data_IF_796814348352
#
_entry.id   IF_796814348352
#
_cell.length_a   1.000
_cell.length_b   1.000
_cell.length_c   1.000
_cell.angle_alpha   90.00
_cell.angle_beta   90.00
_cell.angle_gamma   90.00
#
_symmetry.space_group_name_H-M   'P 1'
#
loop_
_entity.id
_entity.type
_entity.pdbx_description
1 polymer ?
#
# COMPACT_ATOMS: atom_id res chain seq x y z
N UNK A 1 13.53 -42.17 -12.36
CA UNK A 1 12.47 -41.44 -13.53
C UNK A 1 11.12 -41.22 -12.70
N UNK A 2 10.66 -39.60 -13.28
CA UNK A 2 8.87 -39.71 -12.86
C UNK A 2 8.44 -40.31 -13.18
N UNK A 3 7.31 -41.46 -12.45
CA UNK A 3 6.54 -42.07 -13.05
C UNK A 3 5.33 -41.60 -13.80
N UNK A 4 4.90 -40.71 -14.17
CA UNK A 4 4.44 -40.17 -15.21
C UNK A 4 4.86 -40.18 -16.42
N UNK A 5 6.29 -40.84 -17.01
CA UNK A 5 7.07 -40.43 -17.85
C UNK A 5 6.65 -42.19 -18.33
N UNK A 6 5.65 -42.91 -17.80
CA UNK A 6 5.36 -43.83 -18.40
C UNK A 6 3.96 -44.26 -18.53
N UNK A 7 2.94 -43.14 -18.50
CA UNK A 7 2.16 -43.02 -18.08
C UNK A 7 1.32 -42.63 -19.63
N UNK A 8 0.24 -43.01 -20.23
CA UNK A 8 -0.40 -42.98 -21.86
C UNK A 8 -1.24 -41.30 -21.17
N UNK A 9 -1.86 -41.21 -20.13
CA UNK A 9 -2.81 -40.24 -19.45
C UNK A 9 -2.20 -39.30 -18.31
N UNK A 10 -2.15 -38.20 -18.05
CA UNK A 10 -1.77 -37.91 -17.35
C UNK A 10 -2.88 -36.52 -16.63
N UNK A 11 -3.16 -37.19 -15.47
CA UNK A 11 -4.20 -36.33 -14.78
C UNK A 11 -3.46 -34.39 -14.02
N UNK A 12 -3.75 -33.54 -14.61
CA UNK A 12 -3.58 -32.25 -14.85
C UNK A 12 -4.86 -31.85 -13.26
N UNK A 13 -4.16 -30.87 -12.24
CA UNK A 13 -5.01 -31.07 -11.67
C UNK A 13 -4.93 -29.30 -11.11
N UNK A 14 -5.47 -28.54 -10.30
CA UNK A 14 -5.93 -27.29 -10.51
C UNK A 14 -5.85 -26.14 -11.37
N UNK A 15 -6.05 -26.58 -12.51
CA UNK A 15 -6.43 -25.77 -13.53
C UNK A 15 -8.12 -26.19 -14.01
N UNK A 16 -8.16 -25.16 -14.47
CA UNK A 16 -10.07 -25.08 -15.30
C UNK A 16 -9.24 -24.95 -16.15
N UNK A 17 -10.96 -25.98 -17.05
CA UNK A 17 -10.77 -26.86 -18.29
C UNK A 17 -10.52 -25.79 -19.55
N UNK A 18 -11.24 -24.64 -19.31
CA UNK A 18 -11.27 -23.39 -20.66
C UNK A 18 -10.00 -22.91 -20.45
N UNK A 19 -9.38 -22.77 -19.09
CA UNK A 19 -7.92 -22.40 -19.28
C UNK A 19 -6.99 -23.31 -20.35
N UNK A 20 -7.09 -24.61 -19.49
CA UNK A 20 -6.31 -25.59 -20.57
C UNK A 20 -6.13 -26.09 -21.85
N UNK A 21 -7.32 -25.73 -22.59
CA UNK A 21 -7.94 -25.93 -23.65
C UNK A 21 -7.35 -24.76 -24.37
N UNK A 22 -7.00 -23.20 -23.50
CA UNK A 22 -6.76 -22.11 -24.53
C UNK A 22 -4.98 -22.34 -24.32
N UNK A 23 -4.44 -22.69 -23.50
CA UNK A 23 -2.76 -23.01 -23.32
C UNK A 23 -2.55 -23.94 -24.28
N UNK A 24 -3.29 -25.22 -24.45
CA UNK A 24 -3.09 -26.37 -25.66
C UNK A 24 -3.26 -26.14 -26.75
N UNK A 25 -4.12 -25.10 -27.05
CA UNK A 25 -4.47 -24.21 -28.55
C UNK A 25 -3.36 -23.45 -29.09
N UNK A 26 -2.59 -22.36 -27.51
CA UNK A 26 -1.64 -21.47 -27.61
C UNK A 26 -0.39 -22.18 -28.23
N UNK A 27 0.06 -23.46 -27.55
CA UNK A 27 1.11 -24.37 -27.65
C UNK A 27 1.11 -24.76 -29.54
N UNK A 28 -0.13 -24.73 -29.94
CA UNK A 28 0.02 -25.55 -31.05
C UNK A 28 0.00 -24.31 -32.30
N UNK A 29 -0.59 -22.81 -31.91
CA UNK A 29 -0.80 -21.77 -32.90
C UNK A 29 0.07 -20.74 -32.48
N UNK A 30 0.24 -20.25 -31.70
CA UNK A 30 1.07 -19.66 -31.35
C UNK A 30 0.05 -17.78 -30.60
N UNK A 31 -1.14 -18.41 -30.80
CA UNK A 31 -1.86 -17.04 -30.54
C UNK A 31 -2.95 -17.41 -29.21
N UNK A 32 -3.16 -17.02 -28.47
CA UNK A 32 -4.24 -16.70 -27.34
C UNK A 32 -4.58 -15.07 -27.70
N UNK A 33 -5.69 -15.05 -26.66
CA UNK A 33 -6.51 -14.00 -26.51
C UNK A 33 -6.85 -13.19 -25.39
N UNK A 34 -6.17 -12.48 -24.50
CA UNK A 34 -6.29 -12.05 -22.76
C UNK A 34 -7.83 -11.07 -22.40
N UNK A 35 -8.54 -11.20 -21.99
CA UNK A 35 -10.13 -10.76 -21.47
C UNK A 35 -9.91 -10.92 -20.39
N UNK A 36 -10.74 -10.38 -19.50
CA UNK A 36 -11.16 -9.85 -18.19
C UNK A 36 -11.80 -11.18 -17.63
N UNK A 37 -12.77 -12.00 -18.08
CA UNK A 37 -13.32 -13.20 -18.37
C UNK A 37 -12.25 -14.19 -17.78
N UNK A 38 -11.27 -14.59 -18.72
CA UNK A 38 -10.12 -15.09 -18.92
C UNK A 38 -8.80 -15.38 -18.03
N UNK A 39 -8.34 -13.66 -17.59
CA UNK A 39 -6.81 -13.62 -17.18
C UNK A 39 -6.96 -14.22 -16.04
N UNK A 40 -8.12 -14.27 -15.11
CA UNK A 40 -8.25 -14.70 -13.59
C UNK A 40 -7.51 -16.71 -13.41
N UNK A 41 -8.55 -17.17 -14.48
CA UNK A 41 -8.04 -18.98 -14.97
C UNK A 41 -6.89 -18.74 -15.48
N UNK A 42 -6.56 -17.84 -16.92
CA UNK A 42 -5.71 -18.25 -17.47
C UNK A 42 -4.03 -17.71 -17.04
N UNK A 43 -3.81 -16.72 -15.98
CA UNK A 43 -2.64 -16.99 -15.19
C UNK A 43 -1.82 -17.38 -14.32
N UNK A 44 -3.02 -17.99 -13.44
CA UNK A 44 -2.33 -19.29 -12.62
C UNK A 44 -2.35 -20.57 -13.29
N UNK A 45 -2.73 -20.80 -14.11
CA UNK A 45 -2.52 -22.42 -15.50
C UNK A 45 -1.03 -22.16 -15.87
N UNK A 46 -0.93 -20.47 -16.53
CA UNK A 46 0.54 -20.23 -16.82
C UNK A 46 1.52 -20.40 -15.90
N UNK A 47 1.35 -19.99 -14.69
CA UNK A 47 2.11 -20.05 -13.79
C UNK A 47 2.26 -21.54 -13.22
N UNK A 48 1.43 -22.14 -13.27
CA UNK A 48 1.45 -23.90 -12.66
C UNK A 48 2.47 -24.47 -13.92
N UNK A 49 1.84 -24.23 -15.40
CA UNK A 49 3.01 -24.77 -16.59
C UNK A 49 4.15 -24.33 -16.83
N UNK A 50 4.67 -23.16 -16.06
CA UNK A 50 5.43 -22.06 -16.30
C UNK A 50 5.79 -21.37 -17.99
N UNK A 51 4.62 -21.12 -17.92
CA UNK A 51 4.58 -20.37 -19.92
C UNK A 51 4.59 -18.99 -19.53
N UNK A 52 6.14 -18.69 -19.74
CA UNK A 52 6.70 -17.60 -19.30
C UNK A 52 5.52 -16.32 -19.93
N UNK A 53 5.69 -16.64 -21.57
CA UNK A 53 5.26 -15.11 -22.56
C UNK A 53 3.81 -15.10 -21.94
N UNK A 54 2.94 -15.91 -21.98
CA UNK A 54 1.70 -15.78 -21.12
C UNK A 54 1.55 -15.31 -20.26
N UNK A 55 2.57 -15.50 -18.72
CA UNK A 55 2.39 -14.76 -17.52
C UNK A 55 2.30 -13.25 -17.74
N UNK A 56 3.74 -13.11 -18.77
CA UNK A 56 3.89 -11.60 -19.22
C UNK A 56 2.78 -11.41 -19.79
N UNK A 57 2.16 -11.08 -21.13
CA UNK A 57 1.25 -10.83 -21.04
C UNK A 57 -0.39 -10.49 -20.09
N UNK A 58 -0.66 -11.92 -19.63
CA UNK A 58 -1.72 -11.82 -18.71
C UNK A 58 -0.94 -10.49 -17.24
N UNK A 59 0.23 -10.61 -16.94
CA UNK A 59 0.70 -9.42 -16.12
C UNK A 59 0.72 -7.75 -16.64
N UNK A 60 0.80 -8.16 -18.03
CA UNK A 60 0.47 -6.33 -18.87
C UNK A 60 -0.92 -5.82 -18.85
N UNK A 61 -1.58 -7.15 -19.17
CA UNK A 61 -3.17 -6.52 -19.08
C UNK A 61 -3.74 -6.04 -17.97
N UNK A 62 -3.22 -6.96 -16.71
CA UNK A 62 -3.70 -6.66 -15.56
C UNK A 62 -2.83 -4.92 -15.31
N UNK A 63 -1.96 -5.01 -15.53
CA UNK A 63 -1.26 -3.28 -14.85
C UNK A 63 -2.27 -1.87 -16.10
N UNK A 64 -2.75 -2.66 -17.08
CA UNK A 64 -3.58 -1.80 -18.02
C UNK A 64 -4.82 -1.55 -17.24
N UNK A 65 -5.22 -2.44 -16.75
CA UNK A 65 -6.77 -2.81 -15.88
C UNK A 65 -6.68 -2.07 -14.41
N UNK A 66 -5.60 -1.19 -13.92
CA UNK A 66 -5.67 -1.00 -12.72
C UNK A 66 -6.15 0.01 -12.20
N UNK A 67 -7.21 -0.04 -11.35
CA UNK A 67 -8.24 0.61 -11.03
C UNK A 67 -8.45 1.22 -9.03
N UNK A 68 -8.38 2.04 -8.63
CA UNK A 68 -8.76 1.77 -7.13
C UNK A 68 -9.82 0.72 -6.49
N UNK A 69 -11.03 0.82 -7.58
CA UNK A 69 -11.72 -0.02 -6.94
C UNK A 69 -11.12 -1.78 -6.79
N UNK A 70 -10.28 -1.79 -8.32
CA UNK A 70 -9.61 -3.39 -8.31
C UNK A 70 -8.60 -3.66 -7.87
N UNK A 71 -7.38 -2.64 -7.78
CA UNK A 71 -6.19 -2.96 -7.70
C UNK A 71 -5.71 -3.75 -6.16
N UNK A 72 -6.55 -3.62 -4.84
CA UNK A 72 -6.35 -4.54 -3.83
C UNK A 72 -6.57 -6.55 -4.18
N UNK A 73 -7.52 -6.49 -5.01
CA UNK A 73 -7.90 -8.17 -6.06
C UNK A 73 -6.67 -8.13 -6.74
N UNK A 74 -6.22 -7.50 -7.85
CA UNK A 74 -4.92 -7.69 -8.23
C UNK A 74 -3.60 -7.86 -7.67
N UNK A 75 -3.47 -7.39 -6.69
CA UNK A 75 -2.42 -7.22 -5.67
C UNK A 75 -2.40 -8.31 -5.23
N UNK A 76 -3.70 -9.04 -4.45
CA UNK A 76 -3.81 -10.34 -3.44
C UNK A 76 -3.66 -11.27 -5.40
N UNK A 77 -3.92 -11.30 -5.95
CA UNK A 77 -3.88 -12.04 -6.87
C UNK A 77 -2.19 -12.42 -7.17
N UNK A 78 -1.64 -11.19 -7.50
CA UNK A 78 -0.57 -10.87 -8.16
C UNK A 78 0.86 -11.49 -6.74
N UNK A 79 0.25 -11.82 -5.61
CA UNK A 79 1.23 -11.76 -4.13
C UNK A 79 0.89 -13.56 -4.62
N UNK A 80 -0.30 -14.16 -4.69
CA UNK A 80 -0.75 -15.52 -4.56
C UNK A 80 0.11 -16.51 -5.93
N UNK A 81 -0.35 -15.98 -6.96
CA UNK A 81 0.71 -15.97 -8.17
C UNK A 81 2.26 -15.78 -8.28
N UNK A 82 2.59 -15.17 -7.11
CA UNK A 82 4.36 -15.09 -7.01
C UNK A 82 4.72 -13.89 -8.40
N UNK A 83 3.67 -13.05 -9.00
CA UNK A 83 4.05 -12.17 -9.82
C UNK A 83 4.58 -10.47 -9.59
N UNK A 84 5.90 -11.18 -9.18
CA UNK A 84 6.96 -10.09 -8.57
C UNK A 84 6.60 -8.74 -9.35
N UNK A 85 6.50 -8.47 -10.27
CA UNK A 85 6.53 -7.19 -11.24
C UNK A 85 5.59 -6.21 -11.22
N UNK A 86 3.98 -7.52 -11.25
CA UNK A 86 2.72 -6.77 -11.16
C UNK A 86 2.32 -6.53 -9.79
N UNK A 87 2.96 -7.54 -8.70
CA UNK A 87 3.09 -7.05 -7.08
C UNK A 87 3.12 -5.38 -7.07
N UNK A 88 4.49 -5.69 -7.67
CA UNK A 88 5.28 -4.30 -7.47
C UNK A 88 4.56 -2.68 -7.67
N UNK A 89 3.90 -3.11 -9.07
CA UNK A 89 2.89 -1.90 -9.71
C UNK A 89 1.85 -1.89 -9.20
N UNK A 90 1.20 -3.02 -8.85
CA UNK A 90 -0.11 -2.87 -7.87
C UNK A 90 0.39 -1.83 -6.64
N UNK A 91 1.38 -2.52 -5.80
CA UNK A 91 1.89 -1.87 -4.54
C UNK A 91 1.86 -0.39 -4.92
N UNK A 92 2.31 0.44 -5.69
CA UNK A 92 2.94 1.48 -6.01
C UNK A 92 1.75 2.18 -6.46
N UNK A 93 0.93 1.56 -7.21
CA UNK A 93 -0.41 2.28 -7.74
C UNK A 93 -1.44 2.40 -6.47
N UNK A 94 -1.75 1.25 -5.84
CA UNK A 94 -2.37 1.36 -4.26
C UNK A 94 -1.64 2.75 -3.20
N UNK A 95 -0.70 2.73 -3.01
CA UNK A 95 0.62 3.77 -2.31
C UNK A 95 -0.15 5.00 -2.55
N UNK A 96 -0.09 5.22 -3.90
CA UNK A 96 -0.10 6.52 -4.45
C UNK A 96 -1.68 7.12 -4.60
N UNK A 97 -2.73 6.35 -4.81
CA UNK A 97 -4.00 6.60 -4.72
C UNK A 97 -4.65 5.97 -3.63
N UNK A 98 -3.95 5.71 -2.57
CA UNK A 98 -5.15 5.72 -1.18
C UNK A 98 -6.04 6.14 -1.07
N UNK A 99 -5.73 6.94 -0.85
CA UNK A 99 -7.14 8.14 -0.60
C UNK A 99 -8.55 7.17 -1.54
N UNK A 100 -8.61 7.31 -2.48
CA UNK A 100 -9.48 6.32 -3.40
C UNK A 100 -10.10 5.05 -2.97
N UNK A 101 -8.50 4.23 -2.99
CA UNK A 101 -8.70 2.99 -2.36
C UNK A 101 -9.11 2.76 -0.52
N UNK A 102 -8.74 3.47 -0.16
CA UNK A 102 -9.69 3.74 1.55
C UNK A 102 -10.96 3.45 1.59
N UNK A 103 -12.25 4.60 0.94
CA UNK A 103 -13.12 4.78 0.20
C UNK A 103 -14.05 2.88 -0.12
N UNK A 104 -12.90 2.21 -0.79
CA UNK A 104 -13.81 1.38 -2.06
C UNK A 104 -14.13 0.09 -0.92
N UNK A 105 -14.75 -1.27 -1.24
CA UNK A 105 -15.41 -2.11 -0.59
C UNK A 105 -14.11 -3.24 -0.26
N UNK A 106 -13.17 -3.31 -1.71
CA UNK A 106 -12.25 -3.57 -1.26
C UNK A 106 -11.88 -3.55 -0.23
N UNK A 107 -11.36 -2.38 0.25
CA UNK A 107 -10.29 -2.20 1.44
C UNK A 107 -10.73 -3.26 2.92
N UNK A 108 -12.50 -2.78 2.78
CA UNK A 108 -12.97 -2.94 3.58
C UNK A 108 -13.26 -4.90 3.89
N UNK A 109 -12.62 -5.76 3.10
CA UNK A 109 -12.99 -6.93 2.93
C UNK A 109 -11.11 -7.46 3.02
N UNK A 110 -10.13 -6.46 3.00
CA UNK A 110 -9.10 -6.86 3.07
C UNK A 110 -8.73 -7.69 4.34
N UNK A 111 -7.74 -8.75 4.00
CA UNK A 111 -7.12 -9.27 5.68
C UNK A 111 -6.38 -8.64 6.38
N UNK A 112 -6.40 -8.99 7.62
CA UNK A 112 -5.39 -8.22 8.42
C UNK A 112 -3.74 -7.88 8.29
N UNK A 113 -3.35 -9.06 7.36
CA UNK A 113 -2.07 -9.24 7.13
C UNK A 113 -1.45 -8.21 5.77
N UNK A 114 -2.08 -8.42 4.74
CA UNK A 114 -2.32 -7.25 3.61
C UNK A 114 -2.85 -5.88 4.28
N UNK A 115 -3.95 -5.65 5.14
CA UNK A 115 -3.89 -4.46 5.51
C UNK A 115 -2.84 -3.65 6.69
N UNK A 116 -1.92 -4.40 7.22
CA UNK A 116 -0.79 -4.06 7.81
C UNK A 116 0.71 -3.80 7.10
N UNK A 117 0.64 -4.75 6.01
CA UNK A 117 1.39 -4.18 4.82
C UNK A 117 1.76 -3.07 4.49
N UNK A 118 0.20 -2.77 3.77
CA UNK A 118 -0.20 -1.48 3.12
C UNK A 118 0.20 -0.11 4.63
N UNK A 119 -0.54 -0.57 5.87
CA UNK A 119 0.18 0.25 6.69
C UNK A 119 0.99 0.48 6.97
N UNK A 120 1.87 0.09 7.07
CA UNK A 120 3.30 -0.23 7.19
C UNK A 120 4.48 0.46 6.47
N UNK A 121 3.76 0.83 5.45
CA UNK A 121 4.47 1.51 4.16
C UNK A 121 4.74 2.84 4.82
N UNK A 122 5.86 3.63 4.20
CA UNK A 122 6.58 5.07 4.59
C UNK A 122 5.60 5.50 3.02
N UNK A 123 5.71 4.78 1.88
CA UNK A 123 5.34 5.58 0.68
C UNK A 123 3.87 5.88 0.34
N UNK A 124 3.01 5.64 1.81
CA UNK A 124 1.59 6.08 1.31
C UNK A 124 1.46 7.52 1.08
N UNK A 125 0.33 7.76 -0.01
CA UNK A 125 0.47 8.72 -0.50
C UNK A 125 -0.50 9.29 0.09
N UNK A 126 -0.74 9.75 1.41
CA UNK A 126 -1.49 10.37 2.57
C UNK A 126 -1.53 12.05 2.99
N UNK A 127 -2.74 12.49 2.96
CA UNK A 127 -2.44 13.91 3.09
C UNK A 127 -2.27 14.09 4.57
N UNK A 128 -3.01 13.35 5.85
CA UNK A 128 -2.74 13.22 7.07
C UNK A 128 -2.79 11.76 7.63
N UNK A 129 -2.41 11.50 8.61
CA UNK A 129 -2.62 10.44 9.43
C UNK A 129 -3.70 9.95 10.36
N UNK A 130 -4.50 11.43 10.01
CA UNK A 130 -6.19 11.54 10.57
C UNK A 130 -6.94 10.09 9.37
N UNK A 131 -6.71 10.44 8.14
CA UNK A 131 -7.04 9.69 7.50
C UNK A 131 -6.54 8.26 7.39
N UNK A 132 -5.38 7.46 7.69
CA UNK A 132 -5.25 6.43 7.85
C UNK A 132 -5.86 5.73 8.86
N UNK A 133 -6.00 7.21 9.88
CA UNK A 133 -6.58 6.09 11.03
C UNK A 133 -8.25 5.93 10.88
N UNK A 134 -8.88 7.12 10.39
CA UNK A 134 -10.25 6.60 10.22
C UNK A 134 -10.42 5.77 8.97
N UNK A 135 -9.47 5.27 8.35
CA UNK A 135 -9.51 4.17 7.17
C UNK A 135 -9.55 3.16 7.82
N UNK A 136 -8.36 2.74 8.79
CA UNK A 136 -8.16 1.46 10.17
C UNK A 136 -9.44 1.75 10.82
N UNK A 137 -10.18 2.62 10.97
CA UNK A 137 -11.47 2.11 12.15
C UNK A 137 -12.33 2.09 11.21
N UNK A 138 -12.87 2.32 10.08
CA UNK A 138 -13.78 1.85 9.13
C UNK A 138 -13.57 0.98 9.16
N UNK A 139 -12.43 0.16 8.64
CA UNK A 139 -12.08 -1.38 8.51
C UNK A 139 -12.62 -2.42 10.03
N UNK A 140 -12.38 -1.75 11.44
CA UNK A 140 -12.53 -2.91 12.51
C UNK A 140 -13.90 -2.44 12.75
N UNK A 141 -14.76 -1.39 12.32
CA UNK A 141 -16.34 -1.36 12.98
C UNK A 141 -16.91 -2.19 11.38
N UNK A 142 -16.16 -2.78 10.55
CA UNK A 142 -16.77 -3.77 9.51
C UNK A 142 -17.14 -4.86 10.20
N UNK A 143 -16.42 -5.30 10.97
CA UNK A 143 -16.81 -7.03 11.61
C UNK A 143 -16.00 -6.67 13.12
N UNK A 144 -16.02 -6.17 14.01
CA UNK A 144 -15.80 -5.49 15.32
C UNK A 144 -15.73 -6.98 15.97
N UNK A 145 -16.52 -8.30 15.72
CA UNK A 145 -15.75 -9.23 16.83
C UNK A 145 -14.72 -10.09 16.68
N UNK A 146 -14.10 -9.96 15.51
CA UNK A 146 -13.30 -10.68 14.56
C UNK A 146 -11.81 -9.77 14.64
N UNK A 147 -12.36 -8.49 14.26
CA UNK A 147 -11.13 -7.31 14.00
C UNK A 147 -10.34 -7.09 15.30
N UNK A 148 -11.72 -6.85 16.68
CA UNK A 148 -11.19 -6.22 17.89
C UNK A 148 -9.68 -6.93 18.32
N UNK A 149 -9.40 -8.07 18.15
CA UNK A 149 -8.12 -8.63 18.78
C UNK A 149 -6.95 -8.23 17.85
N UNK A 150 -7.36 -7.58 17.00
CA UNK A 150 -6.06 -7.22 15.91
C UNK A 150 -6.07 -5.46 15.88
N UNK A 151 -6.71 -5.07 16.03
CA UNK A 151 -7.13 -3.61 16.25
C UNK A 151 -5.73 -2.82 16.69
N UNK A 152 -4.98 -3.74 17.96
CA UNK A 152 -3.94 -3.15 18.45
C UNK A 152 -2.49 -3.37 17.33
N UNK A 153 -2.50 -4.48 16.84
CA UNK A 153 -1.57 -5.14 15.88
C UNK A 153 -1.30 -4.13 14.68
N UNK A 154 -2.74 -3.40 14.18
CA UNK A 154 -2.92 -2.75 13.11
C UNK A 154 -2.70 -0.83 13.61
N UNK A 155 -2.92 -0.64 14.69
CA UNK A 155 -2.74 0.62 15.58
C UNK A 155 -1.21 1.11 15.77
N UNK A 156 -0.38 0.08 15.60
CA UNK A 156 0.79 0.21 16.08
C UNK A 156 1.48 0.77 15.01
N UNK A 157 0.85 0.65 13.66
CA UNK A 157 1.58 0.86 12.31
C UNK A 157 0.87 2.40 11.86
N UNK A 158 0.23 2.63 12.72
CA UNK A 158 -0.79 3.94 12.61
C UNK A 158 0.26 5.00 13.22
N UNK A 159 0.89 6.22 12.29
CA UNK A 159 1.76 6.87 13.27
C UNK A 159 1.02 8.07 14.21
N UNK A 160 0.14 7.84 15.40
CA UNK A 160 -0.45 8.03 16.57
C UNK A 160 0.39 9.94 16.94
N UNK A 161 2.07 9.36 16.75
CA UNK A 161 2.42 10.90 17.15
C UNK A 161 2.67 11.64 16.10
N UNK A 162 2.26 11.94 14.94
CA UNK A 162 1.83 12.51 13.88
C UNK A 162 0.43 13.22 13.45
N UNK A 163 -0.17 12.57 14.61
CA UNK A 163 -1.57 13.30 14.47
C UNK A 163 -2.10 14.88 14.94
N UNK A 164 -2.84 15.46 14.75
CA UNK A 164 -3.39 16.38 15.77
C UNK A 164 -3.54 16.32 17.44
N UNK A 165 -3.42 17.33 18.26
CA UNK A 165 -3.37 17.07 19.86
C UNK A 165 -4.59 17.10 19.87
N UNK A 166 -5.94 17.37 19.02
CA UNK A 166 -6.82 17.76 18.80
C UNK A 166 -7.82 16.45 18.79
N UNK A 167 -7.56 15.72 17.75
CA UNK A 167 -7.79 14.76 17.08
C UNK A 167 -7.41 13.51 17.81
N UNK A 168 -6.74 13.38 18.59
CA UNK A 168 -5.80 12.45 19.19
C UNK A 168 -6.61 12.21 20.69
N UNK A 169 -7.22 13.57 21.13
CA UNK A 169 -7.68 13.51 22.74
C UNK A 169 -9.09 13.43 21.88
N UNK A 170 -9.42 14.24 21.34
CA UNK A 170 -11.44 14.37 20.93
C UNK A 170 -11.32 13.41 20.29
N UNK A 171 -10.95 12.30 19.39
CA UNK A 171 -11.85 11.51 18.77
C UNK A 171 -10.73 9.67 19.01
N UNK A 172 -9.51 9.70 19.15
CA UNK A 172 -9.02 8.53 19.20
C UNK A 172 -8.92 7.91 20.69
N UNK A 173 -8.61 9.17 21.53
CA UNK A 173 -8.76 8.66 22.79
C UNK A 173 -10.25 8.32 24.17
N UNK A 174 -11.18 8.84 22.63
CA UNK A 174 -12.41 9.04 23.47
C UNK A 174 -13.30 7.28 22.62
N UNK A 175 -12.64 7.28 21.67
CA UNK A 175 -13.08 6.05 21.26
C UNK A 175 -13.31 4.66 21.89
N UNK A 176 -14.48 3.97 22.41
CA UNK A 176 -14.75 2.91 22.84
C UNK A 176 -13.94 1.52 23.03
N UNK A 177 -13.49 1.20 21.53
CA UNK A 177 -12.69 0.32 20.93
C UNK A 177 -11.58 0.38 21.26
N UNK A 178 -10.66 1.67 21.38
CA UNK A 178 -9.35 2.20 21.88
C UNK A 178 -9.65 2.20 23.19
N UNK A 179 -10.36 2.30 24.24
CA UNK A 179 -10.26 2.58 25.56
C UNK A 179 -10.62 1.25 25.73
N UNK A 180 -10.82 0.57 25.73
CA UNK A 180 -11.19 -1.13 26.04
C UNK A 180 -9.97 -2.07 26.01
N UNK A 181 -9.11 -1.59 25.48
CA UNK A 181 -7.87 -1.82 24.82
C UNK A 181 -6.85 -1.59 25.74
N UNK A 182 -6.14 -2.58 26.05
CA UNK A 182 -4.67 -2.10 27.10
C UNK A 182 -3.71 -1.60 26.53
N UNK A 183 -3.45 -2.32 25.36
CA UNK A 183 -2.27 -2.01 24.17
C UNK A 183 -2.52 -0.96 23.60
N UNK A 184 -3.85 -0.65 23.05
CA UNK A 184 -3.88 0.51 21.88
C UNK A 184 -3.83 2.00 23.19
N UNK A 185 -4.24 1.42 24.67
CA UNK A 185 -3.99 2.99 25.60
C UNK A 185 -2.68 3.44 25.76
N UNK A 186 -1.58 2.09 25.48
CA UNK A 186 -0.60 2.50 25.81
C UNK A 186 0.42 3.31 24.33
N UNK A 187 -0.41 2.64 23.50
CA UNK A 187 0.18 3.06 22.12
C UNK A 187 -0.78 5.09 22.32
N UNK A 188 -1.78 5.49 22.42
CA UNK A 188 -1.70 6.30 22.59
C UNK A 188 -1.48 7.58 24.02
N UNK A 189 -1.09 7.22 25.09
CA UNK A 189 -0.56 7.38 26.01
C UNK A 189 0.99 8.00 25.53
N UNK A 190 1.49 6.91 24.60
CA UNK A 190 3.20 7.14 24.02
C UNK A 190 2.82 8.27 23.07
N UNK A 191 1.66 8.15 22.42
CA UNK A 191 2.04 9.54 21.56
C UNK A 191 1.66 10.96 21.83
N UNK A 192 0.89 10.70 23.56
CA UNK A 192 0.71 12.34 23.91
C UNK A 192 2.11 12.26 24.57
N UNK A 193 2.36 11.65 25.42
CA UNK A 193 3.80 11.87 25.97
C UNK A 193 4.74 12.84 24.58
N UNK A 194 4.85 11.81 23.19
CA UNK A 194 5.85 12.80 22.30
C UNK A 194 5.36 13.88 22.20
N UNK A 195 3.63 14.30 21.96
CA UNK A 195 3.53 15.62 21.53
C UNK A 195 3.82 17.00 23.19
N UNK A 196 3.34 16.02 24.31
CA UNK A 196 3.89 17.10 25.50
C UNK A 196 5.19 17.09 25.62
N UNK A 197 6.25 16.69 25.39
CA UNK A 197 7.64 16.89 25.29
C UNK A 197 8.25 17.25 24.36
N UNK A 198 8.17 18.01 23.21
CA UNK A 198 8.98 18.52 22.18
C UNK A 198 10.20 18.71 22.25
N UNK A 199 10.80 18.84 23.60
CA UNK A 199 12.28 18.75 24.31
C UNK A 199 13.06 17.41 24.09
N UNK A 200 11.97 16.26 24.21
CA UNK A 200 12.66 15.27 24.50
C UNK A 200 12.71 14.39 22.77
N UNK A 201 11.81 14.90 21.88
CA UNK A 201 11.78 14.82 20.23
C UNK A 201 12.57 13.93 19.65
N UNK A 202 13.83 14.31 19.84
CA UNK A 202 15.10 13.69 19.04
C UNK A 202 15.51 12.42 20.16
N UNK A 203 15.36 12.54 21.12
CA UNK A 203 15.35 10.79 21.96
C UNK A 203 14.56 10.11 21.75
N UNK A 204 13.28 10.59 21.27
CA UNK A 204 11.95 9.92 20.98
C UNK A 204 11.87 9.03 19.80
N UNK A 205 13.27 9.13 19.19
CA UNK A 205 12.55 8.91 17.65
C UNK A 205 12.63 7.27 17.25
N UNK A 206 11.99 7.26 16.61
CA UNK A 206 11.10 5.54 16.08
C UNK A 206 10.35 5.77 14.72
N UNK A 207 10.14 4.21 14.22
CA UNK A 207 8.99 4.47 13.31
C UNK A 207 7.79 4.59 13.16
N UNK A 208 7.25 4.51 14.58
CA UNK A 208 6.14 5.53 14.84
C UNK A 208 5.81 7.33 14.83
N UNK A 209 7.51 7.75 15.00
CA UNK A 209 7.92 9.31 14.80
C UNK A 209 8.30 9.89 13.77
N UNK A 210 8.48 9.48 12.42
CA UNK A 210 9.12 9.68 11.68
C UNK A 210 7.97 9.77 9.77
N UNK A 211 7.47 10.59 9.51
CA UNK A 211 6.61 11.06 8.74
C UNK A 211 7.01 10.39 7.39
N UNK A 212 5.86 10.03 7.11
CA UNK A 212 5.44 9.32 5.56
C UNK A 212 6.25 9.89 4.81
N UNK A 213 6.91 9.62 3.66
CA UNK A 213 7.71 10.22 2.88
C UNK A 213 7.37 9.51 1.36
N UNK A 214 5.67 11.13 0.99
CA UNK A 214 5.07 10.70 0.13
C UNK A 214 5.74 10.61 -1.50
N UNK A 215 5.75 9.94 -2.07
CA UNK A 215 6.72 9.09 -3.57
C UNK A 215 6.53 10.52 -4.65
N UNK A 216 6.04 11.41 -4.25
CA UNK A 216 6.21 12.85 -5.21
C UNK A 216 6.08 14.18 -3.92
N UNK A 217 6.86 14.13 -3.14
CA UNK A 217 7.41 15.52 -2.53
C UNK A 217 8.94 15.91 -3.60
N UNK A 218 8.51 16.67 -4.59
CA UNK A 218 9.77 17.23 -5.14
C UNK A 218 10.46 17.88 -3.66
N UNK A 219 11.85 17.30 -3.35
CA UNK A 219 12.59 18.21 -3.24
C UNK A 219 12.94 19.32 -3.23
N UNK A 220 11.88 20.22 -2.60
CA UNK A 220 12.29 21.69 -3.00
C UNK A 220 13.17 22.83 -1.71
N UNK A 221 14.32 22.78 -2.58
CA UNK A 221 15.50 23.08 -1.99
C UNK A 221 15.17 24.57 -1.35
N UNK A 222 14.99 25.01 -0.20
CA UNK A 222 15.18 26.22 0.36
C UNK A 222 16.55 26.91 0.22
N UNK A 223 17.09 28.08 -0.35
CA UNK A 223 18.05 28.92 -0.05
C UNK A 223 17.54 29.58 0.54
N UNK A 224 18.24 30.03 2.08
CA UNK A 224 17.72 31.02 2.99
C UNK A 224 19.50 32.02 3.60
N UNK A 225 19.02 33.45 2.86
CA UNK A 225 20.03 34.39 2.73
C UNK A 225 21.11 34.31 1.93
N UNK A 226 21.94 35.08 2.22
CA UNK A 226 23.43 35.57 1.33
C UNK A 226 23.83 36.34 1.60
N UNK A 227 25.36 36.59 1.01
CA UNK A 227 26.31 37.59 1.22
C UNK A 227 26.55 38.27 -0.11
N UNK A 228 25.97 39.57 -0.41
CA UNK A 228 26.25 39.99 -1.85
C UNK A 228 27.30 41.41 -1.44
N UNK A 229 28.09 41.66 -2.05
CA UNK A 229 28.64 42.83 -2.41
C UNK A 229 28.44 44.04 -0.75
N UNK A 230 28.61 43.17 0.29
CA UNK A 230 28.70 44.15 1.28
C UNK A 230 27.25 43.88 2.03
N UNK A 231 26.37 43.64 1.73
CA UNK A 231 24.76 43.57 2.41
C UNK A 231 24.30 41.93 2.82
N UNK A 232 24.18 41.94 3.64
CA UNK A 232 23.26 40.54 4.04
C UNK A 232 22.14 40.63 3.23
N UNK A 233 21.84 39.08 2.47
CA UNK A 233 20.65 39.07 1.27
C UNK A 233 19.84 38.32 2.63
N UNK A 234 18.20 38.73 3.33
CA UNK A 234 17.81 38.12 3.68
C UNK A 234 16.49 38.01 2.97
N UNK A 235 16.58 37.67 1.53
CA UNK A 235 16.18 36.28 0.88
C UNK A 235 15.93 34.73 1.06
N UNK A 236 14.54 34.73 0.82
CA UNK A 236 13.88 33.26 0.67
C UNK A 236 13.86 32.84 -0.38
N UNK A 237 14.45 31.83 -0.68
CA UNK A 237 14.64 31.70 -2.28
C UNK A 237 13.96 29.92 -2.39
N UNK A 238 13.22 29.05 -2.93
CA UNK A 238 12.66 27.91 -3.10
C UNK A 238 12.59 27.47 -4.67
N UNK A 239 13.51 26.19 -4.71
CA UNK A 239 14.16 25.64 -5.52
C UNK A 239 13.02 24.26 -5.81
N UNK A 240 12.43 24.29 -6.85
CA UNK A 240 11.64 23.47 -7.70
C UNK A 240 12.14 22.29 -8.63
N UNK A 241 12.77 21.06 -7.84
CA UNK A 241 13.63 20.01 -9.10
C UNK A 241 12.78 19.60 -10.24
N UNK A 242 11.35 19.71 -10.11
CA UNK A 242 10.61 19.06 -11.16
C UNK A 242 10.30 20.37 -12.17
N UNK A 243 10.23 21.56 -11.77
CA UNK A 243 10.09 22.40 -12.11
C UNK A 243 11.18 23.32 -13.25
N UNK A 244 12.32 22.77 -12.28
CA UNK A 244 14.16 23.18 -12.49
C UNK A 244 14.11 24.78 -12.01
N UNK A 245 13.50 25.86 -11.34
CA UNK A 245 12.81 26.67 -11.32
C UNK A 245 13.06 27.30 -9.73
N UNK A 246 14.09 28.86 -9.34
CA UNK A 246 13.63 29.54 -8.37
C UNK A 246 12.87 30.01 -7.89
N UNK A 247 12.05 30.21 -7.37
CA UNK A 247 10.97 30.74 -6.93
C UNK A 247 11.41 31.81 -5.09
N UNK A 248 11.10 32.88 -5.51
CA UNK A 248 11.54 33.95 -3.92
C UNK A 248 10.19 33.45 -3.16
N UNK A 249 10.02 33.29 -1.70
CA UNK A 249 9.21 32.80 -0.92
C UNK A 249 9.00 33.68 -0.19
N UNK A 250 10.05 34.61 0.14
CA UNK A 250 10.07 35.72 1.45
C UNK A 250 11.15 36.95 1.27
#
# INVERSE_FOLDING_TARGET
ELAESRQTEVTIRDIDEVAMDLLIDFCYTSHIVVEESNVQTLLPAACLLQLAEIQDICCEFLKRQLDPSNCLGIRAFADTHSCRELLRIADKFTQHNFQDVMESEEFLLLPVGQLVDIISSDELNVRTEEQVFSAVMSWVKYNVSERRQHLAQVLQHVRLPLLSPKFLVGTVGSDLLVRSDESCRDLVDEAKNYLLLPQERPLMQGPRTRPRKPTRRGEVLFAVGGWCSGDAIASVERFDPQTVDWKMVA
#
